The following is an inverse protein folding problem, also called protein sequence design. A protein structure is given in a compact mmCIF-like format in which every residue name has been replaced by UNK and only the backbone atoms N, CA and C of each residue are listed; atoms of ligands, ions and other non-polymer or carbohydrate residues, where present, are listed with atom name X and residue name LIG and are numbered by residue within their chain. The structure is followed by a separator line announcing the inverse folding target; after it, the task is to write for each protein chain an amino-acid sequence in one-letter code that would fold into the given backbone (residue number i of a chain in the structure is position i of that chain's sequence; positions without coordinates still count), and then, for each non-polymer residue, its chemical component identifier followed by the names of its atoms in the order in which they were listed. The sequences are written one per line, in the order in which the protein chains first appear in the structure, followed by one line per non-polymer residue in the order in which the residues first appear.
data_IF_421761143501
#
_entry.id   IF_421761143501
#
_cell.length_a   1.000
_cell.length_b   1.000
_cell.length_c   1.000
_cell.angle_alpha   90.00
_cell.angle_beta   90.00
_cell.angle_gamma   90.00
#
_symmetry.space_group_name_H-M   'P 1'
#
loop_
_entity.id
_entity.type
_entity.pdbx_description
1 polymer ?
#
# COMPACT_ATOMS: atom_id res chain seq x y z
N UNK A 1 -11.47 -8.34 21.61
CA UNK A 1 -11.80 -7.61 20.23
C UNK A 1 -12.32 -8.22 19.41
N UNK A 2 -13.53 -8.47 18.98
CA UNK A 2 -14.14 -9.14 17.94
C UNK A 2 -13.88 -8.60 16.60
N UNK A 3 -12.76 -8.88 15.76
CA UNK A 3 -12.12 -8.00 14.49
C UNK A 3 -12.65 -9.05 13.32
N UNK A 4 -13.21 -8.30 12.41
CA UNK A 4 -14.34 -9.16 11.77
C UNK A 4 -12.49 -10.63 10.78
N UNK A 5 -13.38 -11.73 10.61
CA UNK A 5 -12.56 -12.49 10.65
C UNK A 5 -12.05 -12.65 9.13
N UNK A 6 -13.14 -12.15 8.22
CA UNK A 6 -12.96 -11.61 6.63
C UNK A 6 -13.08 -13.25 5.63
N UNK A 7 -13.78 -14.54 6.48
CA UNK A 7 -13.48 -15.77 6.00
C UNK A 7 -13.89 -15.97 4.71
N UNK A 8 -14.73 -14.98 4.05
CA UNK A 8 -15.06 -14.78 3.18
C UNK A 8 -14.99 -13.87 2.10
N UNK A 9 -14.57 -13.62 0.82
CA UNK A 9 -15.04 -11.99 0.02
C UNK A 9 -16.40 -11.44 0.30
N UNK A 10 -17.14 -11.64 0.04
CA UNK A 10 -18.84 -11.07 0.80
C UNK A 10 -18.30 -10.72 2.17
N UNK A 11 -18.05 -11.16 3.22
CA UNK A 11 -17.63 -10.73 4.16
C UNK A 11 -16.68 -9.60 4.22
N UNK A 12 -15.21 -9.45 3.61
CA UNK A 12 -14.62 -8.90 3.34
C UNK A 12 -15.23 -7.59 2.40
N UNK A 13 -15.71 -7.45 1.61
CA UNK A 13 -16.51 -6.72 0.79
C UNK A 13 -17.59 -6.03 2.09
N UNK A 14 -18.20 -6.61 2.50
CA UNK A 14 -18.92 -5.86 3.72
C UNK A 14 -18.21 -4.29 4.49
N UNK A 15 -17.28 -4.84 5.03
CA UNK A 15 -16.13 -3.52 5.28
C UNK A 15 -15.72 -2.91 4.69
N UNK A 16 -15.70 -2.25 3.03
CA UNK A 16 -14.87 -1.86 2.24
C UNK A 16 -15.50 -0.40 2.21
N UNK A 17 -15.34 0.16 2.60
CA UNK A 17 -16.15 1.67 2.62
C UNK A 17 -15.69 2.31 1.26
N UNK A 18 -14.93 2.08 0.32
CA UNK A 18 -14.63 2.43 -1.04
C UNK A 18 -13.38 1.56 -1.45
N UNK A 19 -13.92 1.27 -2.95
CA UNK A 19 -13.35 -0.05 -3.60
C UNK A 19 -12.73 0.07 -5.04
N UNK A 20 -11.63 0.85 -5.09
CA UNK A 20 -11.12 0.94 -6.85
C UNK A 20 -9.55 0.02 -6.68
N UNK A 21 -10.12 -1.40 -6.14
CA UNK A 21 -9.24 -2.13 -6.96
C UNK A 21 -9.50 -2.74 -8.46
N UNK A 22 -10.44 -3.15 -8.81
CA UNK A 22 -10.75 -2.84 -10.18
C UNK A 22 -10.25 -2.13 -11.40
N UNK A 23 -10.11 -0.54 -10.66
CA UNK A 23 -9.53 0.27 -11.54
C UNK A 23 -8.46 0.34 -11.51
N UNK A 24 -7.23 -0.27 -10.59
CA UNK A 24 -5.86 -0.63 -10.47
C UNK A 24 -5.74 -1.44 -10.83
N UNK A 25 -6.20 -2.72 -11.28
CA UNK A 25 -5.88 -3.63 -12.19
C UNK A 25 -5.89 -3.38 -13.49
N UNK A 26 -6.84 -2.80 -14.11
CA UNK A 26 -7.12 -2.48 -15.11
C UNK A 26 -5.77 -1.65 -15.52
N UNK A 27 -5.22 -0.42 -14.57
CA UNK A 27 -4.19 -0.21 -14.66
C UNK A 27 -3.18 -0.41 -15.17
N UNK A 28 -2.75 -1.60 -14.71
CA UNK A 28 -1.23 -2.47 -14.30
C UNK A 28 -1.52 -3.43 -15.93
N UNK A 29 -2.93 -3.70 -15.89
CA UNK A 29 -2.58 -4.53 -17.28
C UNK A 29 -2.69 -3.85 -18.43
N UNK A 30 -3.36 -2.64 -18.44
CA UNK A 30 -2.87 -1.58 -19.72
C UNK A 30 -1.21 -1.44 -19.76
N UNK A 31 -0.69 -1.32 -18.70
CA UNK A 31 0.51 -0.94 -18.93
C UNK A 31 1.30 -1.97 -19.29
N UNK A 32 0.91 -3.15 -19.15
CA UNK A 32 1.43 -4.42 -19.13
C UNK A 32 1.14 -4.98 -20.95
N UNK A 33 0.19 -4.47 -21.40
CA UNK A 33 -0.50 -4.78 -22.65
C UNK A 33 0.36 -3.79 -23.76
N UNK A 34 0.77 -2.26 -23.10
CA UNK A 34 1.59 -1.51 -23.94
C UNK A 34 2.82 -1.65 -24.06
N UNK A 35 3.45 -3.06 -23.60
CA UNK A 35 4.60 -3.72 -23.56
C UNK A 35 5.76 -2.72 -22.76
N UNK A 36 5.07 -1.19 -21.96
CA UNK A 36 5.63 -0.86 -21.04
C UNK A 36 6.40 -1.86 -19.63
N UNK A 37 7.50 -2.00 -19.39
CA UNK A 37 7.87 -3.12 -18.24
C UNK A 37 7.39 -1.93 -17.10
N UNK A 38 6.59 -2.75 -16.64
CA UNK A 38 6.17 -1.53 -15.23
C UNK A 38 6.65 -1.83 -14.09
N UNK A 39 7.11 -0.48 -13.38
CA UNK A 39 7.71 -0.65 -11.96
C UNK A 39 6.86 -0.48 -11.11
N UNK A 40 6.53 -1.39 -9.86
CA UNK A 40 5.33 -0.95 -8.54
C UNK A 40 6.46 -0.83 -7.75
N UNK A 41 5.97 0.41 -6.55
CA UNK A 41 6.92 0.68 -5.60
C UNK A 41 5.81 0.44 -4.01
N UNK A 42 6.05 0.20 -3.33
CA UNK A 42 5.43 -0.41 -1.91
C UNK A 42 5.85 0.93 -1.09
N UNK A 43 4.94 1.55 -0.25
CA UNK A 43 5.30 1.95 0.46
C UNK A 43 4.58 1.02 2.01
N UNK A 44 5.75 0.56 2.79
CA UNK A 44 5.20 -0.56 3.46
C UNK A 44 5.02 -0.07 4.70
N UNK A 45 4.14 -0.58 5.33
CA UNK A 45 3.37 -0.41 6.61
C UNK A 45 4.03 -1.34 7.76
N UNK A 46 3.06 -2.73 8.14
CA UNK A 46 3.83 -3.20 9.43
C UNK A 46 4.84 -4.55 8.69
N UNK A 47 5.81 -5.25 9.65
CA UNK A 47 6.16 -6.12 8.99
C UNK A 47 5.30 -7.64 10.09
N UNK A 48 6.09 -8.85 9.86
CA UNK A 48 5.42 -9.99 10.15
C UNK A 48 4.35 -10.42 9.00
N UNK A 49 3.10 -10.34 9.18
CA UNK A 49 1.79 -10.93 8.31
C UNK A 49 2.04 -10.51 7.23
N UNK A 50 1.52 -8.79 8.13
CA UNK A 50 1.48 -7.82 6.96
C UNK A 50 2.41 -7.70 5.67
N UNK A 51 3.60 -7.85 5.93
CA UNK A 51 4.92 -7.81 4.86
C UNK A 51 4.93 -9.15 4.42
N UNK A 52 4.27 -10.07 4.76
CA UNK A 52 4.32 -11.25 3.90
C UNK A 52 2.99 -11.56 2.72
N UNK A 53 2.33 -10.91 3.01
CA UNK A 53 1.19 -10.52 2.18
C UNK A 53 1.86 -9.35 1.34
N UNK A 54 2.38 -8.62 1.56
CA UNK A 54 3.17 -7.53 0.60
C UNK A 54 4.04 -8.12 0.02
N UNK A 55 4.97 -9.17 0.18
CA UNK A 55 6.14 -9.89 -0.64
C UNK A 55 4.86 -10.96 -1.50
N UNK A 56 4.09 -11.77 -0.77
CA UNK A 56 3.21 -12.50 -1.97
C UNK A 56 2.67 -12.35 -2.95
N UNK A 57 2.38 -10.16 -3.21
CA UNK A 57 1.71 -10.01 -3.78
C UNK A 57 2.66 -9.38 -4.83
N UNK A 58 4.30 -9.46 -4.32
CA UNK A 58 5.21 -8.54 -4.50
C UNK A 58 5.90 -9.98 -5.68
N UNK A 59 5.82 -10.69 -5.39
CA UNK A 59 6.24 -12.32 -6.07
C UNK A 59 5.33 -12.68 -7.39
N UNK A 60 3.96 -12.86 -7.43
CA UNK A 60 3.25 -12.90 -7.59
C UNK A 60 3.33 -11.90 -9.23
N UNK A 61 3.35 -10.19 -8.93
CA UNK A 61 3.66 -9.40 -9.61
C UNK A 61 4.26 -9.65 -10.73
N UNK A 62 6.13 -10.13 -10.28
CA UNK A 62 6.66 -10.53 -11.12
C UNK A 62 7.11 -11.77 -11.29
N UNK A 63 6.05 -12.64 -11.10
CA UNK A 63 6.55 -13.96 -11.63
C UNK A 63 5.21 -14.32 -12.29
N UNK A 64 4.62 -13.61 -12.96
CA UNK A 64 3.22 -12.99 -13.94
C UNK A 64 3.97 -12.75 -14.93
N UNK A 65 4.96 -11.59 -14.70
CA UNK A 65 5.79 -10.64 -15.49
C UNK A 65 4.95 -9.59 -16.38
N UNK A 66 3.95 -8.99 -15.12
CA UNK A 66 2.83 -8.22 -14.76
C UNK A 66 4.02 -7.06 -15.03
N UNK A 67 4.72 -6.85 -14.03
CA UNK A 67 5.56 -5.76 -13.10
C UNK A 67 7.34 -6.38 -13.79
N UNK A 68 8.15 -5.35 -14.86
CA UNK A 68 9.55 -6.10 -14.36
C UNK A 68 10.27 -5.64 -13.10
N UNK A 69 9.93 -4.54 -12.52
CA UNK A 69 10.67 -4.45 -10.99
C UNK A 69 9.58 -4.08 -9.93
N UNK A 70 9.57 -4.70 -8.60
CA UNK A 70 8.97 -4.08 -7.46
C UNK A 70 9.74 -3.08 -6.50
N UNK A 71 9.53 -2.31 -5.90
CA UNK A 71 10.45 -1.79 -5.08
C UNK A 71 9.70 -1.53 -3.67
N UNK A 72 10.57 -2.19 -2.36
CA UNK A 72 9.68 -2.01 -1.20
C UNK A 72 10.81 -0.89 -0.38
N UNK A 73 9.76 0.65 -0.41
CA UNK A 73 9.96 1.88 0.73
C UNK A 73 9.32 1.21 2.44
N UNK A 74 10.88 1.19 2.79
CA UNK A 74 10.41 0.44 4.27
C UNK A 74 11.29 1.74 5.31
N UNK A 75 11.25 1.24 6.54
CA UNK A 75 12.01 2.33 7.26
C UNK A 75 13.18 2.24 7.74
N UNK A 76 14.02 3.33 8.10
CA UNK A 76 15.60 3.69 8.31
C UNK A 76 15.85 3.17 9.92
N UNK A 77 14.61 3.00 10.74
CA UNK A 77 14.64 3.12 12.39
C UNK A 77 13.60 2.09 12.67
N UNK A 78 13.85 1.39 13.91
CA UNK A 78 12.48 1.26 14.59
C UNK A 78 11.37 2.19 14.71
N UNK A 79 10.09 2.17 14.23
CA UNK A 79 9.25 3.33 14.33
C UNK A 79 7.73 2.62 14.32
N UNK A 80 6.77 3.48 14.90
CA UNK A 80 5.23 2.95 15.33
C UNK A 80 5.60 1.18 15.81
N UNK A 81 6.33 0.67 16.62
CA UNK A 81 6.64 -0.66 17.03
C UNK A 81 7.02 -1.22 16.00
N UNK A 82 5.78 -1.63 15.05
CA UNK A 82 5.48 -2.37 14.15
C UNK A 82 6.00 -2.34 12.44
N UNK A 83 6.24 -1.13 11.90
CA UNK A 83 6.60 -0.91 10.86
C UNK A 83 8.16 -1.39 10.49
N UNK A 84 7.77 -2.14 9.32
CA UNK A 84 8.74 -2.63 8.54
C UNK A 84 10.50 -1.90 8.02
N UNK A 85 11.41 -2.75 8.49
CA UNK A 85 12.51 -1.85 8.07
C UNK A 85 13.23 -2.62 7.31
N UNK A 86 14.35 -2.74 6.86
CA UNK A 86 14.97 -3.33 6.05
C UNK A 86 15.36 -4.31 6.41
N UNK A 87 15.85 -4.94 7.31
CA UNK A 87 16.83 -6.22 8.55
C UNK A 87 15.14 -6.78 8.71
N UNK A 88 13.97 -5.90 9.14
CA UNK A 88 13.02 -7.07 8.94
C UNK A 88 12.60 -7.56 7.69
N UNK A 89 12.55 -7.07 6.64
CA UNK A 89 12.37 -7.54 5.22
C UNK A 89 12.97 -8.84 4.98
N UNK A 90 14.62 -8.70 5.18
CA UNK A 90 15.65 -9.65 5.11
C UNK A 90 15.34 -10.70 5.94
N UNK A 91 15.24 -10.66 7.25
CA UNK A 91 14.77 -11.28 8.34
C UNK A 91 13.50 -12.64 7.64
N UNK A 92 12.41 -11.85 7.12
CA UNK A 92 11.57 -12.30 6.50
C UNK A 92 11.27 -13.43 5.09
N UNK A 93 12.28 -12.66 4.54
CA UNK A 93 12.44 -13.45 3.05
C UNK A 93 13.41 -14.37 3.58
N UNK A 94 14.55 -14.60 4.22
CA UNK A 94 15.41 -16.10 4.80
C UNK A 94 14.20 -16.94 5.68
N UNK A 95 13.47 -16.25 6.58
CA UNK A 95 12.54 -17.21 7.14
C UNK A 95 11.74 -17.86 6.12
N UNK A 96 10.89 -17.50 4.87
CA UNK A 96 10.09 -17.89 3.92
C UNK A 96 11.24 -19.26 3.24
N UNK A 97 12.32 -18.42 2.54
CA UNK A 97 12.86 -19.37 2.01
C UNK A 97 13.28 -20.73 2.64
N UNK A 98 13.24 -20.60 4.25
CA UNK A 98 13.28 -21.87 4.53
C UNK A 98 12.35 -22.55 5.69
N UNK A 99 11.23 -21.74 5.30
CA UNK A 99 10.01 -22.62 6.02
C UNK A 99 10.13 -24.55 5.56
N UNK A 100 9.37 -24.56 6.88
CA UNK A 100 8.52 -26.13 6.19
C UNK A 100 7.83 -26.52 5.41
N UNK A 101 6.91 -25.57 4.82
CA UNK A 101 6.09 -25.87 4.11
C UNK A 101 6.29 -25.50 2.70
N UNK A 102 6.15 -26.45 1.41
CA UNK A 102 6.81 -26.26 0.52
C UNK A 102 6.76 -25.12 -0.27
N UNK A 103 5.09 -24.66 -0.42
CA UNK A 103 4.93 -23.66 -0.95
C UNK A 103 5.49 -22.13 -0.33
N UNK A 104 5.30 -22.27 0.42
CA UNK A 104 6.20 -20.75 1.33
C UNK A 104 7.64 -21.11 1.19
N UNK A 105 8.13 -22.34 1.30
CA UNK A 105 9.67 -22.24 0.84
C UNK A 105 9.84 -21.45 -0.85
N UNK A 106 8.99 -22.23 -1.57
CA UNK A 106 9.68 -22.12 -3.25
C UNK A 106 9.14 -20.29 -3.13
N UNK A 107 7.72 -19.92 -2.58
CA UNK A 107 7.75 -18.29 -2.37
C UNK A 107 9.24 -17.47 -2.04
N UNK A 108 9.61 -18.24 -0.99
CA UNK A 108 10.79 -17.31 -0.21
C UNK A 108 11.96 -17.48 -1.25
N UNK A 109 12.34 -18.52 -1.76
CA UNK A 109 13.32 -19.01 -3.00
C UNK A 109 13.39 -18.06 -4.09
N UNK A 110 12.02 -17.66 -4.45
CA UNK A 110 11.93 -16.93 -5.45
C UNK A 110 12.10 -15.57 -5.03
N UNK A 111 11.22 -15.08 -3.85
CA UNK A 111 11.67 -13.47 -3.95
C UNK A 111 13.45 -13.41 -3.38
N UNK A 112 13.72 -14.07 -3.16
CA UNK A 112 15.36 -14.10 -2.52
C UNK A 112 16.03 -14.11 -4.44
N UNK A 113 15.67 -14.95 -5.17
CA UNK A 113 16.25 -14.74 -6.97
C UNK A 113 15.69 -13.24 -7.02
N UNK A 114 14.35 -12.69 -7.31
CA UNK A 114 14.33 -11.37 -7.42
C UNK A 114 15.16 -10.18 -6.62
N UNK A 115 15.30 -10.52 -5.35
CA UNK A 115 16.49 -9.80 -4.53
C UNK A 115 17.77 -9.39 -5.25
N UNK A 116 18.16 -10.57 -5.65
CA UNK A 116 19.79 -11.18 -5.91
C UNK A 116 19.70 -10.31 -7.54
N UNK A 117 18.42 -10.34 -8.29
CA UNK A 117 18.66 -9.83 -9.68
C UNK A 117 18.13 -8.68 -9.67
N UNK A 118 18.18 -7.87 -8.71
CA UNK A 118 17.11 -6.72 -8.38
C UNK A 118 15.93 -5.94 -9.49
N UNK A 119 15.41 -6.80 -9.32
CA UNK A 119 14.08 -7.11 -9.77
C UNK A 119 12.72 -7.14 -8.15
N UNK A 120 13.28 -7.70 -7.33
CA UNK A 120 12.87 -7.16 -5.74
C UNK A 120 14.11 -6.24 -5.07
N UNK A 121 13.74 -4.70 -4.62
CA UNK A 121 14.36 -3.88 -4.58
C UNK A 121 14.09 -3.46 -2.90
N UNK A 122 14.44 -3.60 -1.96
CA UNK A 122 14.34 -2.61 -0.52
C UNK A 122 15.31 -1.75 -0.37
N UNK A 123 14.29 -0.16 -0.36
CA UNK A 123 14.96 0.60 -0.44
C UNK A 123 14.22 1.88 1.30
N UNK A 124 15.07 2.19 1.72
CA UNK A 124 15.10 3.11 2.70
C UNK A 124 15.58 4.36 2.53
N UNK A 125 14.63 5.51 3.19
CA UNK A 125 15.02 6.92 3.52
C UNK A 125 14.36 7.31 4.56
N UNK A 126 15.39 8.62 5.09
CA UNK A 126 14.48 8.91 6.47
C UNK A 126 13.46 9.85 6.60
N UNK A 127 13.01 10.34 5.27
CA UNK A 127 12.07 10.75 5.05
C UNK A 127 10.64 9.95 5.85
N UNK A 128 10.63 8.40 5.78
CA UNK A 128 10.15 7.86 6.15
C UNK A 128 9.72 7.97 7.23
N UNK A 129 10.47 8.13 8.19
CA UNK A 129 10.50 7.94 9.81
C UNK A 129 10.42 9.56 10.29
N UNK A 130 10.37 10.63 9.59
CA UNK A 130 10.52 12.08 9.71
C UNK A 130 8.89 12.50 9.88
N UNK A 131 8.63 13.71 10.74
CA UNK A 131 7.00 13.77 10.79
C UNK A 131 6.26 14.87 9.53
N UNK A 132 7.09 14.73 8.59
CA UNK A 132 6.29 15.53 8.12
C UNK A 132 5.41 15.12 6.45
N UNK A 133 4.51 15.55 5.94
CA UNK A 133 3.03 15.49 5.77
C UNK A 133 4.14 15.10 4.28
N UNK A 134 3.24 14.24 2.87
CA UNK A 134 3.96 13.55 2.04
C UNK A 134 4.15 14.58 0.85
N UNK A 135 3.28 15.97 1.02
CA UNK A 135 3.85 16.89 0.15
C UNK A 135 5.14 17.74 0.43
N UNK A 136 5.54 17.57 1.98
CA UNK A 136 7.03 17.73 1.98
C UNK A 136 8.49 17.06 1.77
N UNK A 137 7.84 16.10 0.67
CA UNK A 137 8.91 15.04 0.23
C UNK A 137 10.24 15.73 -0.36
N UNK A 138 11.49 15.28 -0.30
CA UNK A 138 12.47 15.63 -0.45
C UNK A 138 12.63 15.28 -2.12
N UNK A 139 12.97 16.25 -3.01
CA UNK A 139 13.21 16.38 -4.51
C UNK A 139 13.43 15.23 -4.62
N UNK A 140 15.07 14.55 -3.94
CA UNK A 140 15.22 13.31 -4.80
C UNK A 140 14.19 12.10 -4.63
N UNK A 141 13.96 11.98 -3.06
CA UNK A 141 12.79 10.70 -2.92
C UNK A 141 11.59 11.22 -3.90
N UNK A 142 10.99 12.34 -4.55
CA UNK A 142 9.86 12.44 -5.10
C UNK A 142 10.62 11.83 -6.67
N UNK A 143 11.99 12.39 -6.95
CA UNK A 143 12.29 11.96 -8.32
C UNK A 143 12.10 10.38 -8.38
N UNK A 144 12.50 9.53 -7.17
CA UNK A 144 12.78 8.26 -7.40
C UNK A 144 11.58 7.83 -7.07
N UNK A 145 10.70 8.21 -6.94
CA UNK A 145 9.02 7.35 -6.85
C UNK A 145 8.47 7.54 -7.90
N UNK A 146 8.95 8.96 -8.61
CA UNK A 146 8.28 9.24 -9.95
C UNK A 146 8.44 8.54 -10.70
N UNK A 147 9.72 7.62 -10.91
CA UNK A 147 10.06 6.16 -12.04
C UNK A 147 9.11 5.65 -11.94
N UNK A 148 8.12 5.17 -10.44
CA UNK A 148 6.83 4.28 -10.31
C UNK A 148 5.84 4.45 -11.46
N UNK A 149 5.31 3.20 -11.92
CA UNK A 149 3.80 3.61 -12.59
C UNK A 149 3.02 3.25 -11.95
N UNK A 150 3.08 2.76 -10.56
CA UNK A 150 1.79 2.60 -9.83
C UNK A 150 3.28 2.52 -8.12
N UNK A 151 1.95 3.66 -7.21
CA UNK A 151 2.50 3.67 -5.60
C UNK A 151 1.47 2.83 -5.18
N UNK A 152 1.79 1.61 -3.98
CA UNK A 152 1.01 1.23 -3.41
C UNK A 152 1.31 1.51 -1.71
N UNK A 153 0.18 2.33 -1.07
CA UNK A 153 0.83 2.77 -0.14
C UNK A 153 0.22 1.57 1.00
N UNK A 154 0.55 1.41 1.75
CA UNK A 154 0.16 0.74 2.91
C UNK A 154 -0.23 1.03 4.11
N UNK A 155 -1.45 0.94 5.08
CA UNK A 155 -1.74 1.40 6.50
C UNK A 155 -2.31 2.80 6.89
N UNK A 156 -2.33 2.46 7.97
CA UNK A 156 -2.95 4.12 8.44
C UNK A 156 -1.75 5.22 8.79
N UNK A 157 -1.05 5.07 8.72
CA UNK A 157 0.09 5.95 9.32
C UNK A 157 0.56 6.33 7.95
N UNK A 158 1.01 5.59 7.07
CA UNK A 158 0.83 6.58 5.21
C UNK A 158 -0.17 7.40 4.98
N UNK A 159 -1.67 6.30 5.13
CA UNK A 159 -2.65 7.22 4.92
C UNK A 159 -2.62 8.81 5.62
N UNK A 160 -2.58 8.74 6.89
CA UNK A 160 -2.52 10.17 7.56
C UNK A 160 -1.08 11.17 6.86
N UNK A 161 -0.46 10.43 6.83
CA UNK A 161 0.72 11.15 6.03
C UNK A 161 0.52 11.66 4.46
N UNK A 162 -0.55 10.75 3.68
CA UNK A 162 -1.08 11.48 2.59
C UNK A 162 -1.83 12.81 1.99
N UNK A 163 -2.73 12.35 3.44
CA UNK A 163 -3.53 13.64 3.52
C UNK A 163 -3.07 14.74 5.05
N UNK A 164 -1.63 14.68 4.95
CA UNK A 164 -0.97 15.78 6.30
C UNK A 164 -1.61 15.81 7.58
N UNK A 165 -2.56 14.63 7.80
CA UNK A 165 -3.50 14.57 8.96
C UNK A 165 -4.43 15.39 9.61
N UNK A 166 -4.75 16.60 8.17
CA UNK A 166 -5.85 17.12 8.55
C UNK A 166 -7.05 16.71 8.34
N UNK A 167 -7.94 17.75 9.13
CA UNK A 167 -9.56 17.68 8.98
C UNK A 167 -9.73 17.46 7.59
N UNK A 168 -9.86 17.25 6.92
CA UNK A 168 -10.71 17.03 5.66
C UNK A 168 -12.56 16.66 5.70
N UNK A 169 -12.89 17.74 4.88
CA UNK A 169 -14.72 17.28 4.46
C UNK A 169 -14.71 15.80 4.27
N UNK A 170 -15.39 15.19 4.65
CA UNK A 170 -15.27 13.96 4.28
C UNK A 170 -15.67 13.13 2.80
N UNK A 171 -16.46 14.30 2.18
CA UNK A 171 -16.38 14.44 0.86
C UNK A 171 -15.50 15.03 0.13
N UNK A 172 -14.40 15.22 0.37
CA UNK A 172 -13.43 16.11 -0.36
C UNK A 172 -12.62 14.92 -1.19
N UNK A 173 -12.56 14.85 -2.34
CA UNK A 173 -12.07 13.99 -3.68
C UNK A 173 -10.73 13.63 -3.44
N UNK A 174 -10.52 12.02 -3.54
CA UNK A 174 -9.06 11.69 -2.73
C UNK A 174 -7.62 12.15 -3.74
N UNK A 175 -8.55 12.14 -5.14
CA UNK A 175 -7.43 12.98 -6.08
C UNK A 175 -7.21 14.15 -6.04
N UNK A 176 -8.11 15.08 -5.63
CA UNK A 176 -7.38 16.24 -4.93
C UNK A 176 -6.53 16.48 -3.98
N UNK A 177 -6.42 16.30 -2.95
CA UNK A 177 -5.29 16.08 -2.22
C UNK A 177 -4.19 15.40 -1.81
N UNK A 178 -3.95 14.34 -3.23
CA UNK A 178 -2.76 13.55 -3.15
C UNK A 178 -2.18 14.33 -4.74
N UNK A 179 -2.81 15.07 -5.46
CA UNK A 179 -2.46 15.31 -6.66
C UNK A 179 -0.78 15.82 -6.86
N UNK A 180 -0.17 16.06 -5.92
CA UNK A 180 0.97 16.13 -5.65
C UNK A 180 1.66 15.22 -5.71
N UNK A 181 1.16 13.93 -5.92
CA UNK A 181 2.46 12.28 -5.97
C UNK A 181 2.73 12.88 -7.34
N UNK A 182 4.02 12.10 -7.80
CA UNK A 182 4.96 12.05 -8.64
C UNK A 182 4.39 11.01 -9.79
N UNK A 183 3.57 9.73 -9.42
CA UNK A 183 3.28 8.95 -9.41
C UNK A 183 1.67 7.87 -9.57
N UNK A 184 1.02 7.50 -9.95
CA UNK A 184 -0.30 7.02 -9.67
C UNK A 184 -0.09 6.48 -7.99
N UNK A 185 -1.29 6.03 -7.51
CA UNK A 185 -1.24 5.93 -6.43
C UNK A 185 -2.47 4.92 -6.02
N UNK A 186 -2.42 3.54 -5.36
CA UNK A 186 -3.31 2.78 -4.60
C UNK A 186 -3.18 3.11 -3.32
N UNK A 187 -4.02 3.56 -2.40
CA UNK A 187 -3.92 3.92 -0.98
C UNK A 187 -4.67 2.42 -0.44
N UNK A 188 -4.07 1.49 0.11
CA UNK A 188 -5.16 0.36 0.75
C UNK A 188 -4.66 0.47 2.59
N UNK A 189 -5.59 0.92 3.02
CA UNK A 189 -5.98 1.27 4.41
C UNK A 189 -7.26 0.86 5.22
N UNK A 190 -6.45 0.24 6.14
CA UNK A 190 -7.66 -0.21 7.33
C UNK A 190 -8.04 1.24 8.35
N UNK A 191 -9.10 1.58 8.63
CA UNK A 191 -8.99 3.29 9.25
C UNK A 191 -8.81 2.70 10.70
N UNK A 192 -7.59 3.56 11.44
CA UNK A 192 -7.47 3.44 12.97
C UNK A 192 -7.22 4.91 13.24
N UNK A 193 -7.63 5.90 12.13
CA UNK A 193 -7.87 7.51 12.76
C UNK A 193 -8.74 8.13 11.95
N UNK A 194 -8.91 9.40 12.23
CA UNK A 194 -10.03 9.92 11.78
C UNK A 194 -9.93 10.84 10.73
N UNK A 195 -9.13 10.65 10.33
CA UNK A 195 -8.50 11.18 8.62
C UNK A 195 -9.09 10.06 7.87
N UNK A 196 -10.25 10.94 6.81
CA UNK A 196 -10.75 10.11 6.34
C UNK A 196 -11.56 11.29 4.88
N UNK A 197 -11.63 10.36 3.02
CA UNK A 197 -11.52 11.25 2.17
C UNK A 197 -12.66 10.73 1.36
N UNK A 198 -12.72 11.37 0.00
CA UNK A 198 -13.37 10.74 -0.83
C UNK A 198 -14.79 9.49 -0.30
N UNK A 199 -15.18 10.22 0.45
CA UNK A 199 -16.84 9.24 0.82
C UNK A 199 -17.87 9.89 0.37
N UNK A 200 -19.32 9.59 -0.29
CA UNK A 200 -20.35 9.73 -0.25
C UNK A 200 -21.33 10.53 0.62
N UNK A 201 -21.81 11.80 0.93
CA UNK A 201 -22.16 12.29 1.88
C UNK A 201 -23.11 11.61 3.11
N UNK A 202 -24.10 10.62 2.29
CA UNK A 202 -24.71 9.41 2.69
C UNK A 202 -24.27 8.65 3.97
N UNK A 203 -23.18 8.12 3.12
CA UNK A 203 -22.02 7.06 4.03
C UNK A 203 -21.34 7.69 5.05
N UNK A 204 -21.44 8.34 5.14
CA UNK A 204 -20.40 9.02 6.66
C UNK A 204 -21.55 9.24 8.31
N UNK A 205 -22.73 9.49 7.38
CA UNK A 205 -23.87 9.68 8.51
C UNK A 205 -24.67 8.63 8.46
N UNK A 206 -24.40 7.23 8.00
CA UNK A 206 -25.29 5.74 8.04
C UNK A 206 -23.76 5.23 9.07
N UNK A 207 -22.90 5.34 8.86
CA UNK A 207 -21.85 4.55 9.61
C UNK A 207 -21.73 5.39 10.92
N UNK A 208 -21.89 6.34 11.02
CA UNK A 208 -22.15 7.26 12.08
C UNK A 208 -22.79 6.55 13.41
N UNK A 209 -23.93 6.42 12.67
CA UNK A 209 -25.54 5.48 13.18
C UNK A 209 -24.89 4.16 13.57
N UNK A 210 -24.08 3.70 12.61
CA UNK A 210 -24.51 1.65 12.36
C UNK A 210 -22.95 1.31 13.34
N UNK A 211 -21.91 2.39 12.77
CA UNK A 211 -20.67 1.76 14.12
C UNK A 211 -20.27 3.15 14.18
N UNK A 212 -20.56 4.03 15.34
CA UNK A 212 -19.99 5.11 16.17
C UNK A 212 -18.47 5.28 15.92
N UNK A 213 -17.41 3.91 15.98
CA UNK A 213 -16.08 4.24 15.96
C UNK A 213 -15.11 3.48 14.69
N UNK A 214 -16.11 3.84 13.71
CA UNK A 214 -16.02 3.51 12.77
C UNK A 214 -14.33 3.91 11.49
N UNK A 215 -13.99 4.92 12.07
CA UNK A 215 -12.93 5.72 11.64
C UNK A 215 -12.02 5.40 12.11
N UNK A 216 -11.74 4.64 13.75
CA UNK A 216 -10.35 4.39 14.79
C UNK A 216 -10.77 2.93 15.01
N UNK A 217 -11.96 2.08 14.97
CA UNK A 217 -11.57 0.93 14.94
C UNK A 217 -10.70 -0.38 14.49
N UNK A 218 -10.43 0.01 13.53
CA UNK A 218 -10.03 -1.47 12.89
C UNK A 218 -10.60 -2.19 12.00
N UNK A 219 -11.74 -1.89 11.73
CA UNK A 219 -13.11 -2.64 10.96
C UNK A 219 -12.99 -2.23 9.57
N UNK A 220 -12.74 -1.18 9.39
CA UNK A 220 -13.53 -0.94 8.05
C UNK A 220 -12.08 -0.40 7.09
N UNK A 221 -12.23 -0.58 5.90
CA UNK A 221 -10.89 -0.60 5.24
C UNK A 221 -11.58 0.46 3.92
N UNK A 222 -10.50 0.87 2.95
CA UNK A 222 -10.58 1.79 1.97
C UNK A 222 -9.16 1.18 0.84
N UNK A 223 -9.29 0.88 -0.42
CA UNK A 223 -8.79 1.35 -1.84
C UNK A 223 -9.42 2.04 -2.89
N UNK A 224 -7.83 3.29 -2.50
CA UNK A 224 -8.86 4.59 -3.21
C UNK A 224 -7.32 4.81 -4.37
N UNK A 225 -7.79 4.50 -5.28
CA UNK A 225 -7.32 4.66 -6.62
C UNK A 225 -7.12 6.41 -6.89
N UNK A 226 -5.69 7.05 -7.31
CA UNK A 226 -5.04 8.54 -7.19
C UNK A 226 -4.70 7.89 -9.06
N UNK A 227 -5.20 8.43 -9.78
CA UNK A 227 -4.55 8.23 -11.47
C UNK A 227 -4.09 9.49 -11.92
N UNK A 228 -2.76 9.61 -12.51
CA UNK A 228 -2.25 10.71 -12.66
C UNK A 228 -3.15 11.68 -14.37
N UNK A 229 -3.54 12.17 -14.30
CA UNK A 229 -4.33 12.74 -15.81
C UNK A 229 -3.20 12.98 -16.89
N UNK A 230 -3.07 12.53 -17.68
CA UNK A 230 -1.94 12.08 -18.80
C UNK A 230 -1.49 10.79 -19.43
N UNK A 231 -1.77 10.05 -18.29
CA UNK A 231 -1.95 8.48 -19.26
C UNK A 231 -2.75 7.70 -20.27
N UNK A 232 -3.78 8.54 -20.11
CA UNK A 232 -4.88 8.12 -21.30
C UNK A 232 -4.22 7.78 -22.56
#
# INVERSE_FOLDING_TARGET
EERPNHATESQAQAHILSNHTPAAITHLLTLAERKKKPRVAFLVDNAGFELVGDLALSDFLLSSGLVAQVSFHLKSHPTFVSDATVKDARQTLDNLAAAENAAVRAMGKRLQAQLNSARLCLLQDWFWTSPLPMWEMPASLRAQLGRADLLISKGDANYRRLLGDRHWPFTTPFAEIVSYLPAPLLALRTSKSEVMCGLKPEQAAALNKKDPTWLVNGKWGLMQLYSKTGDQ
#
